data_IF_293796047144
#
_entry.id   IF_293796047144
#
_cell.length_a   1.000
_cell.length_b   1.000
_cell.length_c   1.000
_cell.angle_alpha   90.00
_cell.angle_beta   90.00
_cell.angle_gamma   90.00
#
_symmetry.space_group_name_H-M   'P 1'
#
loop_
_entity.id
_entity.type
_entity.pdbx_description
1 polymer ?
#
# COMPACT_ATOMS: atom_id res chain seq x y z
N UNK A 1 -15.62 3.82 33.43
CA UNK A 1 -15.17 3.92 33.00
C UNK A 1 -15.24 3.68 31.84
N UNK A 2 -15.10 3.66 32.35
CA UNK A 2 -14.67 3.31 31.15
C UNK A 2 -14.53 3.17 29.78
N UNK A 3 -13.99 2.89 29.83
CA UNK A 3 -14.00 2.94 29.60
C UNK A 3 -13.52 2.60 28.41
N UNK A 4 -13.72 2.58 29.06
CA UNK A 4 -12.96 2.38 27.94
C UNK A 4 -12.02 2.86 27.40
N UNK A 5 -12.02 2.97 27.62
CA UNK A 5 -11.55 3.08 27.21
C UNK A 5 -11.15 2.62 26.60
N UNK A 6 -10.29 2.55 26.88
CA UNK A 6 -10.20 2.08 26.27
C UNK A 6 -9.68 2.01 25.75
N UNK A 7 -9.78 2.07 25.73
CA UNK A 7 -9.37 1.44 25.26
C UNK A 7 -8.83 2.16 24.90
N UNK A 8 -8.76 2.28 25.06
CA UNK A 8 -7.82 2.18 24.98
C UNK A 8 -7.01 2.84 24.36
N UNK A 9 -7.37 2.12 24.34
CA UNK A 9 -6.36 1.46 24.14
C UNK A 9 -6.05 1.57 22.47
N UNK A 10 -6.90 2.17 21.99
CA UNK A 10 -5.86 2.01 20.53
C UNK A 10 -4.79 2.52 20.68
N UNK A 11 -4.28 1.80 19.75
CA UNK A 11 -2.72 2.66 19.61
C UNK A 11 -2.93 4.04 18.50
N UNK A 12 -2.64 4.96 18.93
CA UNK A 12 -2.31 6.14 18.40
C UNK A 12 -1.07 6.45 17.56
N UNK A 13 -0.23 5.46 18.20
CA UNK A 13 1.27 5.87 17.11
C UNK A 13 0.67 5.10 15.78
N UNK A 14 1.62 6.13 14.89
CA UNK A 14 2.13 5.63 13.54
C UNK A 14 2.94 4.58 13.81
N UNK A 15 3.10 3.57 12.98
CA UNK A 15 4.41 2.44 12.24
C UNK A 15 4.92 2.84 11.13
N UNK A 16 6.06 2.62 10.79
CA UNK A 16 6.76 2.52 9.44
C UNK A 16 6.06 1.34 8.75
N UNK A 17 5.73 1.57 7.75
CA UNK A 17 5.20 0.47 6.49
C UNK A 17 6.08 0.69 5.13
N UNK A 18 6.36 -0.77 4.64
CA UNK A 18 6.52 -1.04 2.89
C UNK A 18 5.35 -1.56 2.43
N UNK A 19 5.07 -0.51 1.14
CA UNK A 19 4.06 -1.60 0.73
C UNK A 19 4.68 -1.69 -1.13
N UNK A 20 4.52 -2.96 -1.10
CA UNK A 20 5.28 -3.54 -2.41
C UNK A 20 3.90 -3.61 -3.30
N UNK A 21 3.80 -2.77 -4.16
CA UNK A 21 2.74 -3.01 -5.39
C UNK A 21 2.93 -4.16 -6.44
N UNK A 22 2.42 -4.37 -7.04
CA UNK A 22 3.10 -5.64 -8.81
C UNK A 22 1.60 -5.03 -9.07
N UNK A 23 1.61 -4.02 -10.03
CA UNK A 23 0.79 -3.87 -11.31
C UNK A 23 0.94 -3.99 -12.27
N UNK A 24 -0.11 -4.51 -13.09
CA UNK A 24 -0.54 -4.91 -14.49
C UNK A 24 0.64 -4.24 -15.39
N UNK A 25 1.45 -4.83 -16.23
CA UNK A 25 2.50 -4.36 -16.92
C UNK A 25 2.03 -3.73 -18.39
N UNK A 26 0.43 -3.73 -18.49
CA UNK A 26 -0.55 -3.12 -19.14
C UNK A 26 -0.78 -1.82 -19.38
N UNK A 27 -0.74 -1.22 -17.29
CA UNK A 27 -1.15 0.13 -17.32
C UNK A 27 -0.11 1.09 -18.22
N UNK A 28 -0.70 2.25 -18.40
CA UNK A 28 0.49 2.84 -19.36
C UNK A 28 1.10 3.71 -17.56
N UNK A 29 2.22 4.70 -18.04
CA UNK A 29 2.75 5.36 -17.33
C UNK A 29 1.59 6.16 -16.73
N UNK A 30 0.46 6.75 -17.19
CA UNK A 30 -0.44 7.71 -17.10
C UNK A 30 -1.36 7.08 -15.57
N UNK A 31 -1.82 6.28 -16.21
CA UNK A 31 -2.60 5.45 -15.14
C UNK A 31 -1.46 4.97 -14.26
N UNK A 32 -0.49 4.38 -14.23
CA UNK A 32 0.55 3.81 -13.35
C UNK A 32 0.39 5.11 -12.41
N UNK A 33 0.82 6.47 -12.27
CA UNK A 33 1.03 7.34 -11.73
C UNK A 33 -0.09 7.96 -11.05
N UNK A 34 -1.47 7.56 -11.74
CA UNK A 34 -2.69 7.59 -11.16
C UNK A 34 -2.67 7.05 -9.80
N UNK A 35 -2.42 5.61 -10.25
CA UNK A 35 -2.57 4.63 -8.83
C UNK A 35 -1.91 5.28 -7.89
N UNK A 36 -0.53 5.44 -8.31
CA UNK A 36 0.27 5.27 -7.15
C UNK A 36 -0.44 6.81 -6.30
N UNK A 37 -0.77 7.66 -7.32
CA UNK A 37 -1.27 8.68 -6.44
C UNK A 37 -2.34 8.62 -5.44
N UNK A 38 -3.21 7.88 -6.04
CA UNK A 38 -4.74 7.39 -5.13
C UNK A 38 -3.93 6.59 -3.95
N UNK A 39 -2.91 5.94 -3.57
CA UNK A 39 -2.99 5.26 -2.70
C UNK A 39 -1.86 6.05 -2.04
N UNK A 40 -1.42 7.45 -2.30
CA UNK A 40 -0.52 8.55 -1.39
C UNK A 40 -1.51 9.62 -0.72
N UNK A 41 -2.67 9.21 -1.88
CA UNK A 41 -3.81 10.35 -1.23
C UNK A 41 -4.59 9.48 -0.37
N UNK A 42 -4.30 8.72 0.34
CA UNK A 42 -5.59 7.51 0.99
C UNK A 42 -4.67 8.03 2.28
N UNK A 43 -3.41 7.26 1.93
CA UNK A 43 -2.29 7.50 3.30
C UNK A 43 -2.43 8.58 3.74
N UNK A 44 -2.08 9.77 3.37
CA UNK A 44 -1.96 11.24 3.48
C UNK A 44 -3.66 11.66 4.15
N UNK A 45 -4.24 11.43 3.14
CA UNK A 45 -6.25 11.77 3.86
C UNK A 45 -5.79 11.14 5.59
N UNK A 46 -5.31 10.01 5.97
CA UNK A 46 -5.57 9.49 6.92
C UNK A 46 -4.59 10.02 7.56
N UNK A 47 -4.03 11.02 7.65
CA UNK A 47 -2.80 11.57 8.84
C UNK A 47 -1.77 10.73 8.54
N UNK A 48 -1.44 9.94 7.39
CA UNK A 48 0.18 9.28 7.41
C UNK A 48 0.92 10.44 6.64
N UNK A 49 2.19 9.67 6.65
CA UNK A 49 3.50 10.45 5.99
C UNK A 49 4.04 9.30 4.52
N UNK A 50 3.89 9.75 3.79
CA UNK A 50 4.55 9.53 2.90
C UNK A 50 5.90 9.48 3.11
N UNK A 51 7.57 8.54 3.08
CA UNK A 51 8.65 8.70 3.06
C UNK A 51 9.44 8.88 2.03
N UNK A 52 9.14 8.09 0.85
CA UNK A 52 9.51 7.06 -0.21
C UNK A 52 8.53 6.43 -1.02
N UNK A 53 8.80 6.72 -2.62
CA UNK A 53 8.09 6.18 -3.42
C UNK A 53 9.51 5.68 -4.71
N UNK A 54 9.45 4.41 -4.46
CA UNK A 54 10.42 4.24 -5.61
C UNK A 54 9.79 3.65 -6.71
N UNK A 55 9.79 3.25 -7.67
CA UNK A 55 9.32 2.82 -9.16
C UNK A 55 10.52 1.54 -9.35
N UNK A 56 10.59 0.43 -9.65
CA UNK A 56 11.36 -0.39 -9.56
C UNK A 56 11.27 -1.14 -11.22
N UNK A 57 10.28 -0.49 -11.74
CA UNK A 57 9.87 -0.78 -13.23
C UNK A 57 9.17 -2.33 -13.46
N UNK A 58 9.16 -2.78 -14.66
CA UNK A 58 8.79 -4.41 -14.73
C UNK A 58 9.81 -5.55 -14.36
N UNK A 59 9.63 -6.01 -13.53
CA UNK A 59 10.30 -7.11 -13.53
C UNK A 59 9.43 -8.47 -13.74
N UNK A 60 9.93 -9.50 -14.46
CA UNK A 60 9.44 -10.93 -14.17
C UNK A 60 9.05 -11.22 -12.74
N UNK A 61 8.19 -12.07 -13.15
CA UNK A 61 7.25 -12.56 -11.81
C UNK A 61 7.51 -14.31 -11.39
N UNK A 62 8.07 -14.69 -10.74
CA UNK A 62 8.52 -16.06 -10.14
C UNK A 62 7.35 -16.82 -10.50
N UNK A 63 5.97 -16.77 -11.03
CA UNK A 63 5.08 -17.47 -11.28
C UNK A 63 4.12 -16.38 -11.50
N UNK A 64 3.36 -16.78 -12.73
CA UNK A 64 2.06 -15.85 -13.40
C UNK A 64 1.08 -15.62 -12.52
N UNK A 65 0.98 -14.48 -12.08
CA UNK A 65 -0.47 -13.93 -11.39
C UNK A 65 -1.24 -13.47 -12.71
N UNK A 66 -2.55 -13.73 -12.91
CA UNK A 66 -3.45 -13.34 -13.46
C UNK A 66 -2.80 -13.56 -14.91
N UNK A 67 -2.57 -14.53 -15.23
CA UNK A 67 -1.84 -14.75 -16.90
C UNK A 67 -0.55 -13.91 -17.07
N UNK A 68 -0.34 -12.70 -16.21
CA UNK A 68 0.43 -11.66 -16.09
C UNK A 68 1.99 -12.55 -15.94
N UNK A 69 3.08 -12.59 -16.66
CA UNK A 69 4.37 -13.12 -16.60
C UNK A 69 4.91 -12.37 -16.36
N UNK A 70 4.94 -11.03 -16.22
CA UNK A 70 5.67 -9.48 -15.36
C UNK A 70 5.07 -8.74 -14.76
N UNK A 71 5.27 -8.01 -14.43
CA UNK A 71 4.23 -6.57 -13.36
C UNK A 71 5.61 -5.48 -13.17
N UNK A 72 4.99 -4.22 -12.92
CA UNK A 72 5.39 -3.57 -12.56
C UNK A 72 5.53 -3.03 -11.34
N UNK A 73 6.83 -3.01 -10.75
CA UNK A 73 6.81 -3.06 -9.33
C UNK A 73 6.95 -1.40 -8.53
N UNK A 74 6.72 -0.79 -7.89
CA UNK A 74 6.33 0.36 -7.09
C UNK A 74 6.50 -0.77 -5.63
N UNK A 75 7.52 0.31 -4.74
CA UNK A 75 7.29 0.54 -3.64
C UNK A 75 7.30 1.48 -2.83
N UNK A 76 6.42 1.76 -1.83
CA UNK A 76 6.08 2.93 -1.15
C UNK A 76 6.65 2.88 0.39
N UNK A 77 7.07 3.85 1.31
CA UNK A 77 7.74 3.80 2.29
C UNK A 77 6.32 5.14 2.67
N UNK A 78 5.79 4.48 4.42
CA UNK A 78 5.56 5.66 4.83
C UNK A 78 4.80 5.14 6.10
N UNK A 79 4.55 6.04 7.01
CA UNK A 79 4.17 5.54 8.48
C UNK A 79 2.38 6.20 8.35
N UNK A 80 1.71 5.66 8.94
CA UNK A 80 0.23 5.06 9.37
C UNK A 80 0.08 4.77 10.76
N UNK A 81 -0.98 4.42 11.18
CA UNK A 81 -1.71 4.30 12.27
C UNK A 81 -1.79 2.85 12.00
N UNK A 82 -1.33 1.70 12.79
CA UNK A 82 -2.01 0.22 12.60
C UNK A 82 -3.23 0.09 12.40
N UNK A 83 -4.23 0.81 12.69
CA UNK A 83 -5.38 0.52 12.67
C UNK A 83 -6.27 0.77 10.96
N UNK A 84 -5.28 1.71 10.50
CA UNK A 84 -5.90 2.07 9.06
C UNK A 84 -4.81 1.46 8.30
N UNK A 85 -4.43 0.26 8.27
CA UNK A 85 -3.50 -0.69 7.61
C UNK A 85 -4.62 -1.46 6.82
N UNK A 86 -5.74 -2.11 7.45
CA UNK A 86 -6.62 -2.76 6.96
C UNK A 86 -7.56 -2.32 5.84
N UNK A 87 -8.00 -1.16 6.61
CA UNK A 87 -8.73 -0.30 5.58
C UNK A 87 -7.56 0.05 3.84
N UNK A 88 -6.45 0.42 4.29
CA UNK A 88 -5.67 0.27 2.58
C UNK A 88 -5.61 -0.74 2.48
N UNK A 89 -5.47 -1.61 2.84
CA UNK A 89 -5.57 -3.18 1.51
C UNK A 89 -6.27 -2.97 1.18
N UNK A 90 -7.94 -3.28 2.08
CA UNK A 90 -9.13 -3.17 1.43
C UNK A 90 -9.22 -2.56 0.23
N UNK A 91 -8.69 -1.24 0.00
CA UNK A 91 -9.00 -0.24 -1.24
C UNK A 91 -7.94 -0.72 -2.13
N UNK A 92 -6.77 -1.28 -2.04
CA UNK A 92 -5.93 -2.11 -2.95
C UNK A 92 -6.29 -3.60 -3.64
N UNK A 93 -6.99 -3.77 -2.80
CA UNK A 93 -7.48 -5.12 -3.46
C UNK A 93 -8.93 -5.12 -4.02
N UNK A 94 -9.74 -4.05 -4.40
CA UNK A 94 -10.59 -3.73 -5.21
C UNK A 94 -9.79 -3.17 -6.85
N UNK A 95 -8.72 -2.34 -6.27
CA UNK A 95 -8.19 -2.19 -7.55
C UNK A 95 -7.47 -3.24 -8.76
N UNK A 96 -8.39 -3.33 -9.65
CA UNK A 96 -7.91 -4.01 -11.15
C UNK A 96 -6.62 -3.81 -11.57
N UNK A 97 -5.79 -2.62 -11.42
CA UNK A 97 -4.61 -2.94 -11.86
C UNK A 97 -3.87 -2.97 -11.27
N UNK A 98 -4.12 -3.34 -9.44
CA UNK A 98 -3.17 -4.25 -8.94
C UNK A 98 -3.26 -5.87 -8.97
N UNK A 99 -2.01 -6.48 -9.55
CA UNK A 99 -2.10 -7.69 -9.27
C UNK A 99 -1.94 -8.63 -8.20
N UNK A 100 -0.91 -7.45 -7.32
CA UNK A 100 -0.53 -8.61 -5.90
C UNK A 100 -0.01 -7.09 -5.24
N UNK A 101 -0.10 -7.03 -3.85
CA UNK A 101 0.42 -5.97 -2.78
C UNK A 101 0.96 -6.93 -1.92
N UNK A 102 1.86 -5.99 -1.17
CA UNK A 102 2.50 -6.95 0.51
C UNK A 102 2.84 -5.85 0.84
N UNK A 103 1.98 -5.49 2.08
CA UNK A 103 2.58 -4.21 3.42
C UNK A 103 3.21 -5.23 4.42
N UNK A 104 4.45 -4.33 4.52
CA UNK A 104 5.23 -5.29 5.57
C UNK A 104 5.22 -3.79 6.78
N UNK A 105 4.91 -4.34 7.88
CA UNK A 105 5.35 -3.48 9.32
C UNK A 105 6.76 -3.52 9.68
N UNK A 106 7.54 -2.02 9.53
CA UNK A 106 8.85 -2.30 9.25
C UNK A 106 9.08 -2.25 11.30
N UNK A 107 8.37 -2.01 11.85
CA UNK A 107 8.87 -1.85 13.21
C UNK A 107 8.41 -2.75 14.38
N UNK A 108 8.46 -3.82 14.15
CA UNK A 108 7.75 -4.62 15.43
C UNK A 108 6.01 -4.83 15.09
#
# INVERSE_FOLDING_TARGET
MVHKKESKVEDKQQRDYELVLIVSPEIVDETLDTTIDKVSQFITEKDGTISDVERWGKRRLAYPIKHFMEGSYVLTRFKLKPALSKELEANLQISEAILRHLLIKLNG
#
